data_IF_806146398787
#
_entry.id   IF_806146398787
#
_cell.length_a   1.000
_cell.length_b   1.000
_cell.length_c   1.000
_cell.angle_alpha   90.00
_cell.angle_beta   90.00
_cell.angle_gamma   90.00
#
_symmetry.space_group_name_H-M   'P 1'
#
loop_
_entity.id
_entity.type
_entity.pdbx_description
1 polymer ?
#
# COMPACT_ATOMS: atom_id res chain seq x y z
N UNK A 1 -25.85 7.81 -0.97
CA UNK A 1 -25.32 6.71 -2.01
C UNK A 1 -24.10 6.21 -1.72
N UNK A 2 -24.27 4.59 -1.41
CA UNK A 2 -22.93 3.89 -0.96
C UNK A 2 -22.50 3.65 -2.82
N UNK A 3 -21.65 4.24 -2.90
CA UNK A 3 -20.49 4.50 -3.50
C UNK A 3 -19.75 2.93 -4.00
N UNK A 4 -20.62 2.32 -4.91
CA UNK A 4 -20.30 0.48 -5.14
C UNK A 4 -18.92 0.45 -5.16
N UNK A 5 -18.29 0.18 -4.54
CA UNK A 5 -16.66 -0.80 -4.34
C UNK A 5 -16.97 -2.08 -5.14
N UNK A 6 -15.94 -2.42 -6.23
CA UNK A 6 -15.88 -4.07 -6.51
C UNK A 6 -16.27 -5.17 -5.62
N UNK A 7 -17.13 -6.26 -5.91
CA UNK A 7 -16.76 -7.07 -5.34
C UNK A 7 -16.03 -7.87 -5.39
N UNK A 8 -14.99 -8.08 -3.84
CA UNK A 8 -13.94 -8.81 -3.88
C UNK A 8 -14.25 -10.36 -4.14
N UNK A 9 -15.28 -10.26 -4.15
CA UNK A 9 -15.75 -12.47 -4.79
C UNK A 9 -15.45 -11.96 -6.04
N UNK A 10 -15.51 -11.29 -6.79
CA UNK A 10 -15.55 -10.78 -8.38
C UNK A 10 -14.51 -11.00 -8.61
N UNK A 11 -13.74 -10.78 -7.76
CA UNK A 11 -12.26 -10.01 -8.18
C UNK A 11 -11.65 -11.94 -8.46
N UNK A 12 -10.91 -11.46 -9.87
CA UNK A 12 -9.41 -12.26 -9.85
C UNK A 12 -8.57 -12.34 -9.16
N UNK A 13 -8.02 -13.67 -8.50
CA UNK A 13 -6.63 -13.81 -8.01
C UNK A 13 -5.91 -14.81 -8.95
N UNK A 14 -4.39 -14.14 -9.53
CA UNK A 14 -3.72 -14.81 -9.68
C UNK A 14 -2.25 -14.91 -8.74
N UNK A 15 -1.25 -15.96 -8.13
CA UNK A 15 -0.59 -16.31 -7.97
C UNK A 15 0.66 -16.39 -8.27
N UNK A 16 1.68 -15.75 -8.08
CA UNK A 16 3.59 -16.38 -8.54
C UNK A 16 3.94 -16.50 -7.37
N UNK A 17 4.54 -17.78 -7.30
CA UNK A 17 5.86 -17.39 -6.04
C UNK A 17 6.92 -16.85 -6.57
N UNK A 18 7.41 -15.86 -5.41
CA UNK A 18 8.65 -15.32 -5.78
C UNK A 18 9.83 -16.38 -5.67
N UNK A 19 10.92 -16.04 -6.21
CA UNK A 19 12.50 -16.50 -5.91
C UNK A 19 12.98 -15.90 -4.46
N UNK A 20 13.34 -16.53 -3.58
CA UNK A 20 13.12 -15.74 -1.88
C UNK A 20 14.76 -16.42 -1.58
N UNK A 21 15.57 -15.34 -2.47
CA UNK A 21 16.95 -15.77 -1.71
C UNK A 21 17.71 -15.37 -0.14
N UNK A 22 18.44 -16.13 0.30
CA UNK A 22 18.89 -16.09 1.53
C UNK A 22 19.08 -14.13 1.91
N UNK A 23 18.94 -13.28 2.77
CA UNK A 23 19.20 -12.78 3.26
C UNK A 23 20.96 -11.77 3.08
N UNK A 24 21.47 -12.73 3.57
CA UNK A 24 22.83 -12.44 3.04
C UNK A 24 23.19 -12.22 1.79
N UNK A 25 22.66 -12.93 0.62
CA UNK A 25 23.09 -12.90 -0.82
C UNK A 25 22.17 -11.64 -0.91
N UNK A 26 20.93 -10.95 -0.83
CA UNK A 26 20.25 -9.57 -0.91
C UNK A 26 20.98 -8.66 -0.38
N UNK A 27 21.96 -8.86 1.29
CA UNK A 27 22.33 -7.51 1.42
C UNK A 27 23.63 -7.62 0.23
N UNK A 28 24.45 -8.75 0.16
CA UNK A 28 25.60 -8.23 -0.67
C UNK A 28 25.14 -7.94 -2.21
N UNK A 29 24.01 -8.27 -2.94
CA UNK A 29 24.02 -7.63 -3.74
C UNK A 29 23.43 -6.62 -3.78
N UNK A 30 22.64 -5.72 -2.78
CA UNK A 30 22.21 -4.28 -2.71
C UNK A 30 23.32 -3.55 -2.73
N UNK A 31 24.29 -4.14 -1.41
CA UNK A 31 25.58 -3.28 -1.04
C UNK A 31 26.67 -2.75 -2.48
N UNK A 32 26.69 -3.80 -3.22
CA UNK A 32 27.39 -3.71 -4.28
C UNK A 32 26.50 -2.45 -5.57
N UNK A 33 25.15 -3.02 -5.89
CA UNK A 33 24.42 -2.28 -6.39
C UNK A 33 24.54 -0.71 -6.31
N UNK A 34 24.30 -0.31 -4.25
CA UNK A 34 24.07 0.96 -4.24
C UNK A 34 25.47 1.71 -4.03
N UNK A 35 26.77 1.25 -3.88
CA UNK A 35 28.05 1.16 -4.13
C UNK A 35 28.54 1.60 -5.55
N UNK A 36 27.94 1.43 -6.43
CA UNK A 36 28.01 2.52 -7.76
C UNK A 36 27.56 3.56 -7.58
N UNK A 37 26.36 3.42 -6.94
CA UNK A 37 25.44 5.46 -7.47
C UNK A 37 25.79 6.15 -6.02
N UNK A 38 26.38 5.91 -4.98
CA UNK A 38 26.41 6.64 -3.71
C UNK A 38 27.79 6.37 -3.23
N UNK A 39 28.34 8.00 -2.67
CA UNK A 39 29.19 7.81 -2.06
C UNK A 39 29.85 7.05 -0.87
N UNK A 40 29.31 6.69 0.18
CA UNK A 40 28.99 5.98 0.92
C UNK A 40 27.96 5.21 1.08
N UNK A 41 27.82 3.90 1.51
CA UNK A 41 26.91 3.03 1.63
C UNK A 41 27.12 2.03 2.42
N UNK A 42 26.32 1.76 3.63
CA UNK A 42 26.57 0.38 4.12
C UNK A 42 24.81 -0.37 5.09
N UNK A 43 25.17 -1.94 4.10
CA UNK A 43 23.87 -2.53 4.04
C UNK A 43 24.29 -3.60 5.18
N UNK A 44 23.21 -3.73 5.97
CA UNK A 44 23.56 -4.95 6.60
C UNK A 44 22.32 -5.80 7.17
N UNK A 45 22.01 -6.84 7.57
CA UNK A 45 20.77 -7.70 7.95
C UNK A 45 20.85 -7.38 9.69
N UNK A 46 19.33 -7.13 10.17
CA UNK A 46 19.63 -6.74 11.60
C UNK A 46 17.86 -7.01 12.22
N UNK A 47 17.96 -6.73 13.39
CA UNK A 47 16.30 -6.88 14.02
C UNK A 47 15.57 -5.64 13.22
N UNK A 48 13.82 -5.92 13.05
CA UNK A 48 13.69 -4.73 12.17
C UNK A 48 13.38 -3.57 13.62
N UNK A 49 13.44 -2.75 13.36
CA UNK A 49 13.21 -1.53 14.61
C UNK A 49 11.66 -1.46 14.42
N UNK A 50 10.98 -0.58 15.63
CA UNK A 50 9.78 -0.92 15.72
C UNK A 50 9.45 0.40 15.05
N UNK A 51 8.35 0.16 14.02
CA UNK A 51 8.37 0.83 12.87
C UNK A 51 6.75 1.73 12.77
N UNK A 52 6.46 1.39 14.94
CA UNK A 52 5.16 2.76 15.55
C UNK A 52 5.77 3.46 15.84
N UNK A 53 7.16 3.46 15.66
CA UNK A 53 7.91 4.71 16.36
C UNK A 53 7.93 5.99 15.20
N UNK A 54 7.93 6.96 16.37
CA UNK A 54 7.80 9.03 15.60
C UNK A 54 8.09 8.97 14.15
N UNK A 55 9.63 8.59 13.96
CA UNK A 55 10.26 8.64 13.06
C UNK A 55 9.71 7.85 11.72
N UNK A 56 9.23 6.94 12.16
CA UNK A 56 8.13 5.82 10.69
C UNK A 56 7.02 6.03 10.63
N UNK A 57 6.15 6.11 11.64
CA UNK A 57 4.47 6.43 11.93
C UNK A 57 3.66 5.47 10.83
N UNK A 58 4.41 4.29 11.43
CA UNK A 58 3.49 2.80 10.61
C UNK A 58 2.67 2.28 11.37
N UNK A 59 1.47 1.75 11.49
CA UNK A 59 0.36 1.13 12.27
C UNK A 59 0.81 0.05 13.40
N UNK A 60 1.98 -0.93 12.34
CA UNK A 60 2.24 -1.94 12.93
C UNK A 60 4.19 -1.80 13.36
N UNK A 61 4.16 -2.59 14.24
CA UNK A 61 5.56 -2.69 14.65
C UNK A 61 6.43 -3.51 13.52
N UNK A 62 6.33 -4.37 12.30
CA UNK A 62 7.56 -4.85 11.90
C UNK A 62 6.93 -5.18 10.43
N UNK A 63 7.49 -5.17 9.49
CA UNK A 63 7.21 -5.95 8.14
C UNK A 63 7.42 -7.60 8.02
N UNK A 64 7.78 -8.31 9.40
CA UNK A 64 8.23 -9.49 9.09
C UNK A 64 6.84 -10.62 8.97
N UNK A 65 7.19 -11.69 8.79
CA UNK A 65 5.44 -12.81 9.15
C UNK A 65 5.68 -13.54 7.48
N UNK A 66 4.32 -13.20 6.96
CA UNK A 66 4.15 -13.26 5.45
C UNK A 66 4.00 -12.55 4.56
N UNK A 67 5.59 -12.04 3.72
CA UNK A 67 5.46 -11.22 3.18
C UNK A 67 5.02 -11.62 1.85
N UNK A 68 4.17 -10.53 1.38
CA UNK A 68 3.76 -10.76 -0.05
C UNK A 68 3.46 -9.45 -0.79
N UNK A 69 3.73 -9.72 -2.18
CA UNK A 69 3.07 -8.13 -3.19
C UNK A 69 1.72 -8.40 -3.38
N UNK A 70 0.93 -7.01 -3.95
CA UNK A 70 0.13 -6.74 -4.39
C UNK A 70 -0.62 -6.11 -5.44
N UNK A 71 -0.59 -6.03 -6.09
CA UNK A 71 -0.97 -5.58 -7.56
C UNK A 71 -2.36 -5.71 -7.67
N UNK A 72 -3.01 -4.80 -8.05
CA UNK A 72 -4.45 -4.80 -8.21
C UNK A 72 -4.63 -3.07 -9.29
N UNK A 73 -5.84 -3.59 -10.13
CA UNK A 73 -5.99 -2.53 -11.43
C UNK A 73 -4.18 -2.24 -12.50
N UNK A 74 -4.36 -1.22 -12.73
CA UNK A 74 -3.46 -0.39 -13.50
C UNK A 74 -3.86 0.93 -14.06
N UNK A 75 -2.69 1.08 -14.38
CA UNK A 75 -3.12 2.46 -15.92
C UNK A 75 -3.81 2.55 -16.51
N UNK A 76 -3.93 1.19 -17.11
CA UNK A 76 -5.12 0.88 -18.29
C UNK A 76 -6.66 1.72 -17.26
N UNK A 77 -6.95 1.74 -16.14
CA UNK A 77 -7.99 1.94 -15.70
C UNK A 77 -7.93 3.69 -15.08
N UNK A 78 -7.12 4.27 -15.58
CA UNK A 78 -6.64 5.75 -15.49
C UNK A 78 -6.57 6.36 -17.07
N UNK A 79 -6.35 5.66 -17.88
CA UNK A 79 -5.86 6.22 -19.21
C UNK A 79 -6.21 5.46 -20.44
N UNK A 80 -6.73 5.99 -21.49
CA UNK A 80 -6.94 7.26 -21.45
C UNK A 80 -7.88 7.70 -20.69
N UNK A 81 -9.17 7.28 -20.37
CA UNK A 81 -10.26 7.67 -20.59
C UNK A 81 -10.80 6.75 -18.65
N UNK A 82 -11.22 7.37 -17.87
CA UNK A 82 -10.46 6.68 -16.09
C UNK A 82 -11.55 5.91 -16.22
N UNK A 83 -11.74 5.07 -15.60
CA UNK A 83 -12.70 3.99 -15.07
C UNK A 83 -13.00 3.93 -13.72
N UNK A 84 -14.05 5.26 -13.35
CA UNK A 84 -14.32 5.64 -11.97
C UNK A 84 -14.70 4.56 -10.63
N UNK A 85 -15.67 3.67 -11.48
CA UNK A 85 -15.70 2.42 -10.71
C UNK A 85 -15.27 1.32 -10.28
N UNK A 86 -13.38 1.44 -10.94
CA UNK A 86 -12.45 0.68 -9.82
C UNK A 86 -12.10 1.22 -8.52
N UNK A 87 -12.94 0.99 -8.19
CA UNK A 87 -12.55 0.54 -6.71
C UNK A 87 -12.86 -0.08 -5.99
N UNK A 88 -11.53 -0.65 -5.12
CA UNK A 88 -10.92 -1.40 -4.90
C UNK A 88 -11.18 -1.57 -3.11
N UNK A 89 -11.13 -2.80 -2.01
CA UNK A 89 -11.35 -2.43 -0.58
C UNK A 89 -10.36 -3.24 -0.68
N UNK A 90 -9.54 -2.39 0.01
CA UNK A 90 -7.71 -3.45 0.59
C UNK A 90 -8.28 -4.11 1.78
N UNK A 91 -8.52 -3.84 3.08
CA UNK A 91 -9.34 -4.53 3.60
C UNK A 91 -9.79 -6.37 3.27
N UNK A 92 -10.61 -6.28 2.56
CA UNK A 92 -11.14 -7.29 1.72
C UNK A 92 -10.26 -8.07 1.31
N UNK A 93 -9.35 -7.68 0.03
CA UNK A 93 -8.88 -8.06 -0.65
C UNK A 93 -7.29 -8.67 0.06
N UNK A 94 -6.89 -7.90 1.21
CA UNK A 94 -5.49 -8.49 1.79
C UNK A 94 -5.77 -9.66 2.90
N UNK A 95 -7.21 -10.03 3.57
CA UNK A 95 -7.83 -10.57 4.39
C UNK A 95 -7.35 -12.08 3.48
N UNK A 96 -8.60 -11.76 1.92
CA UNK A 96 -8.77 -12.95 1.53
C UNK A 96 -7.27 -13.40 1.05
N UNK A 97 -6.52 -12.88 0.77
CA UNK A 97 -4.63 -13.62 0.26
C UNK A 97 -3.99 -13.91 1.16
N UNK A 98 -4.04 -13.25 2.39
CA UNK A 98 -3.04 -13.65 3.72
C UNK A 98 -3.95 -14.71 4.62
N UNK A 99 -5.13 -14.57 4.52
CA UNK A 99 -5.82 -15.96 5.51
C UNK A 99 -5.87 -15.21 6.82
N UNK A 100 -6.36 -16.06 8.07
CA UNK A 100 -6.47 -15.60 9.56
C UNK A 100 -5.35 -15.23 10.65
N UNK A 101 -5.29 -13.92 11.21
CA UNK A 101 -4.27 -13.49 11.60
C UNK A 101 -5.01 -11.68 11.44
N UNK A 102 -3.22 -11.30 12.01
CA UNK A 102 -2.92 -9.91 11.76
C UNK A 102 -2.24 -9.37 10.19
N UNK A 103 -3.04 -8.59 9.84
CA UNK A 103 -2.51 -8.19 8.13
C UNK A 103 -2.09 -6.60 8.30
N UNK A 104 -0.54 -6.16 7.89
CA UNK A 104 -0.56 -5.40 7.78
C UNK A 104 -0.42 -5.18 6.12
N UNK A 105 -0.66 -3.98 5.87
CA UNK A 105 -0.33 -3.60 4.22
C UNK A 105 0.50 -2.03 4.42
N UNK A 106 1.21 -1.81 3.71
CA UNK A 106 1.63 -0.59 3.24
C UNK A 106 1.69 -0.69 1.91
N UNK A 107 2.16 0.44 1.31
CA UNK A 107 1.80 0.43 -0.74
C UNK A 107 1.67 2.26 -1.04
N UNK A 108 1.58 2.51 -2.47
CA UNK A 108 1.42 3.01 -3.23
C UNK A 108 -0.33 2.77 -4.22
N UNK A 109 -0.72 3.68 -4.43
CA UNK A 109 -1.83 3.70 -5.55
C UNK A 109 -2.68 5.15 -5.41
N UNK A 110 -3.77 4.44 -6.00
CA UNK A 110 -4.39 5.91 -6.50
C UNK A 110 -5.33 5.84 -5.28
N UNK A 111 -5.40 7.01 -4.83
CA UNK A 111 -6.18 7.01 -3.55
C UNK A 111 -7.97 7.15 -3.67
N UNK A 112 -8.61 6.50 -2.72
CA UNK A 112 -10.26 7.12 -3.05
C UNK A 112 -10.77 8.18 -2.92
N UNK A 113 -11.13 8.89 -4.73
CA UNK A 113 -11.73 9.82 -4.76
C UNK A 113 -12.93 10.34 -4.22
N UNK A 114 -13.54 9.11 -3.96
CA UNK A 114 -14.81 9.44 -3.55
C UNK A 114 -14.33 10.25 -2.27
N UNK A 115 -14.03 10.12 -1.07
CA UNK A 115 -13.60 10.87 0.02
C UNK A 115 -12.86 12.11 -0.49
N UNK A 116 -12.71 12.52 -1.71
CA UNK A 116 -11.55 13.63 -1.75
C UNK A 116 -12.39 14.59 -2.96
N UNK A 117 -13.62 13.94 -3.48
CA UNK A 117 -14.21 14.36 -4.84
C UNK A 117 -13.47 14.47 -6.14
N UNK A 118 -11.94 14.21 -5.83
CA UNK A 118 -10.66 14.55 -7.03
C UNK A 118 -9.86 13.66 -7.31
N UNK A 119 -9.29 13.52 -8.09
CA UNK A 119 -7.97 12.78 -7.94
C UNK A 119 -7.10 12.44 -6.88
N UNK A 120 -6.47 11.97 -6.50
CA UNK A 120 -5.28 11.62 -5.73
C UNK A 120 -4.57 10.82 -5.26
N UNK A 121 -3.38 10.69 -5.04
CA UNK A 121 -2.41 9.95 -4.50
C UNK A 121 -2.59 9.24 -3.12
N UNK A 122 -2.80 8.10 -3.09
CA UNK A 122 -2.90 7.13 -1.92
C UNK A 122 -1.43 6.77 -1.64
N UNK A 123 -1.26 6.93 -0.28
CA UNK A 123 -0.03 6.29 0.79
C UNK A 123 -0.58 5.85 1.59
N UNK A 124 -0.73 4.40 1.31
CA UNK A 124 -1.29 3.19 2.49
C UNK A 124 -0.54 2.76 3.48
N UNK A 125 -1.11 2.89 4.98
CA UNK A 125 -0.49 2.59 6.26
C UNK A 125 -1.79 1.74 6.94
N UNK A 126 -2.39 0.70 6.45
CA UNK A 126 -3.52 -0.06 7.44
C UNK A 126 -2.97 -1.21 7.44
N UNK A 127 -3.80 -1.32 9.09
CA UNK A 127 -3.86 -2.77 9.58
C UNK A 127 -5.07 -3.39 9.46
N UNK A 128 -5.58 -4.57 9.82
CA UNK A 128 -6.92 -5.70 9.34
C UNK A 128 -6.39 -6.26 10.62
N UNK A 129 -6.71 -6.60 11.97
CA UNK A 129 -6.53 -7.64 12.84
C UNK A 129 -7.60 -8.50 12.88
N UNK A 130 -7.27 -10.16 13.92
CA UNK A 130 -8.14 -10.72 13.53
C UNK A 130 -9.84 -11.15 13.45
N UNK A 131 -10.33 -9.64 13.94
CA UNK A 131 -11.68 -9.66 14.00
C UNK A 131 -12.39 -8.77 12.40
N UNK A 132 -11.17 -8.43 11.65
CA UNK A 132 -11.36 -7.64 10.25
C UNK A 132 -11.58 -5.94 10.72
N UNK A 133 -11.16 -5.54 12.31
CA UNK A 133 -10.88 -4.15 12.73
C UNK A 133 -10.02 -3.63 11.73
N UNK A 134 -9.93 -2.45 11.10
CA UNK A 134 -9.52 -1.57 10.34
C UNK A 134 -8.78 -0.48 10.94
N UNK A 135 -7.43 -0.40 11.46
CA UNK A 135 -6.71 0.52 11.50
C UNK A 135 -6.07 1.14 10.78
N UNK A 136 -6.41 2.56 10.26
CA UNK A 136 -6.30 3.46 8.77
C UNK A 136 -5.24 4.37 9.25
N UNK A 137 -4.02 4.28 8.75
CA UNK A 137 -2.85 5.36 9.26
C UNK A 137 -2.82 6.02 7.81
N UNK A 138 -3.19 5.87 6.50
CA UNK A 138 -2.85 5.89 5.27
C UNK A 138 -3.44 7.41 5.24
N UNK A 139 -2.83 8.35 4.43
CA UNK A 139 -2.87 9.53 3.72
C UNK A 139 -3.06 9.71 2.11
N UNK A 140 -3.46 11.03 1.67
CA UNK A 140 -4.00 10.86 0.41
C UNK A 140 -3.02 12.16 0.05
N UNK A 141 -2.72 12.30 -1.21
CA UNK A 141 -1.90 13.78 -1.70
C UNK A 141 -3.45 14.21 -2.95
N UNK A 142 -3.20 15.49 -2.35
CA UNK A 142 -4.51 16.18 -3.95
C UNK A 142 -3.37 17.32 -4.17
N UNK A 143 -3.78 18.01 -5.56
CA UNK A 143 -3.57 19.01 -6.07
C UNK A 143 -4.37 20.10 -5.68
N UNK A 144 -4.71 21.45 -4.93
CA UNK A 144 -5.80 22.19 -4.76
C UNK A 144 -5.50 23.72 -5.21
N UNK A 145 -6.09 24.63 -5.83
CA UNK A 145 -5.99 25.89 -5.97
C UNK A 145 -5.21 26.31 -7.41
N UNK A 146 -5.03 27.76 -7.47
CA UNK A 146 -4.84 28.26 -8.85
C UNK A 146 -3.07 27.56 -8.54
N UNK A 147 -2.51 27.69 -7.29
CA UNK A 147 -0.93 27.36 -6.77
C UNK A 147 -0.70 26.72 -6.96
N UNK A 148 -1.57 25.45 -7.33
CA UNK A 148 -1.30 23.80 -7.51
C UNK A 148 -0.38 22.99 -6.29
N UNK A 149 -1.01 23.60 -5.31
CA UNK A 149 -0.42 23.04 -3.86
C UNK A 149 -0.77 21.71 -3.63
N UNK A 150 0.34 21.26 -3.33
CA UNK A 150 0.37 19.64 -2.88
C UNK A 150 -0.32 19.82 -1.46
N UNK A 151 -1.39 19.31 -1.14
CA UNK A 151 -2.45 19.25 0.30
C UNK A 151 -2.44 17.34 0.68
N UNK A 152 -1.93 17.62 1.28
CA UNK A 152 -1.85 15.80 2.74
C UNK A 152 -2.31 15.89 3.90
N UNK A 153 -3.85 14.85 3.39
CA UNK A 153 -4.98 14.68 4.20
C UNK A 153 -4.86 12.97 4.78
N UNK A 154 -5.27 12.73 6.02
CA UNK A 154 -5.46 11.85 6.41
C UNK A 154 -6.38 10.95 5.92
N UNK A 155 -6.69 9.56 5.44
CA UNK A 155 -7.94 8.79 5.02
C UNK A 155 -8.49 8.29 6.53
N UNK A 156 -9.88 8.61 6.52
CA UNK A 156 -10.66 8.11 7.31
C UNK A 156 -10.28 6.96 8.28
N UNK A 157 -10.40 6.75 9.02
CA UNK A 157 -10.52 4.78 9.60
C UNK A 157 -11.16 3.87 9.33
N UNK A 158 -12.35 5.04 8.83
CA UNK A 158 -13.32 3.83 8.27
C UNK A 158 -13.69 3.35 6.61
N UNK A 159 -12.12 3.94 5.98
CA UNK A 159 -12.23 4.23 4.61
C UNK A 159 -11.14 3.11 4.20
N UNK A 160 -11.92 2.08 3.69
CA UNK A 160 -10.43 0.74 3.28
C UNK A 160 -10.25 0.86 1.92
N UNK A 161 -10.82 1.72 0.91
CA UNK A 161 -10.43 1.87 -0.41
C UNK A 161 -9.49 2.33 -0.76
N UNK A 162 -8.97 1.88 -2.24
CA UNK A 162 -8.25 2.39 -3.26
C UNK A 162 -9.18 2.74 -4.41
N UNK A 163 -8.68 3.52 -5.02
CA UNK A 163 -8.98 3.34 -7.15
C UNK A 163 -8.09 2.75 -7.97
N UNK A 164 -8.64 2.47 -9.19
CA UNK A 164 -7.93 2.32 -10.17
C UNK A 164 -6.08 1.30 -10.06
N UNK A 165 -5.72 1.78 -9.26
CA UNK A 165 -4.48 0.99 -9.29
C UNK A 165 -3.55 1.08 -7.91
N UNK A 166 -3.17 -0.53 -7.80
CA UNK A 166 -2.41 -0.29 -5.87
C UNK A 166 -1.13 -1.36 -6.24
N UNK A 167 -0.29 -0.86 -5.76
CA UNK A 167 0.81 -1.60 -5.54
C UNK A 167 1.70 -1.54 -3.99
#
# INVERSE_FOLDING_TARGET
MSQSQLSTEQLLFEEKPLYVPPLSELQNVIQVALAANFANVDVSVGPCPDLKAKQFGLVESGLGGKPTLLEAGGPPFLLPLVQRDKLYNIAEMTRKIQGPGTVFAVGAGAGPWPIRGSNCEGIFNLSVNEKDELTNGSYTATVRGEQEECVLEKIPHTEPRCALLLN
#
